data_IF_041519050498
#
_entry.id   IF_041519050498
#
_cell.length_a   1.000
_cell.length_b   1.000
_cell.length_c   1.000
_cell.angle_alpha   90.00
_cell.angle_beta   90.00
_cell.angle_gamma   90.00
#
_symmetry.space_group_name_H-M   'P 1'
#
loop_
_entity.id
_entity.type
_entity.pdbx_description
1 polymer ?
#
# COMPACT_ATOMS: atom_id res chain seq x y z
N UNK A 1 -22.67 11.06 -13.95
CA UNK A 1 -21.17 10.93 -12.83
C UNK A 1 -20.49 11.00 -14.81
N UNK A 2 -19.52 11.64 -14.48
CA UNK A 2 -18.28 11.46 -15.98
C UNK A 2 -17.59 10.23 -15.40
N UNK A 3 -17.29 9.81 -16.94
CA UNK A 3 -15.97 8.72 -16.91
C UNK A 3 -14.82 9.35 -17.08
N UNK A 4 -13.98 8.76 -15.91
CA UNK A 4 -12.37 9.58 -16.02
C UNK A 4 -11.26 9.49 -17.21
N UNK A 5 -11.53 8.08 -17.54
CA UNK A 5 -10.59 7.52 -18.84
C UNK A 5 -11.57 8.60 -19.93
N UNK A 6 -12.40 8.66 -20.61
CA UNK A 6 -12.98 9.21 -21.56
C UNK A 6 -14.12 10.41 -21.44
N UNK A 7 -13.92 10.35 -20.84
CA UNK A 7 -14.72 11.97 -19.88
C UNK A 7 -16.38 12.03 -20.37
N UNK A 8 -16.95 11.11 -20.89
CA UNK A 8 -18.13 11.22 -21.40
C UNK A 8 -19.45 11.04 -20.20
N UNK A 9 -20.14 11.85 -20.08
CA UNK A 9 -21.02 11.67 -19.27
C UNK A 9 -22.04 10.22 -19.16
N UNK A 10 -22.26 9.77 -18.38
CA UNK A 10 -22.92 8.29 -18.11
C UNK A 10 -24.32 9.03 -18.65
N UNK A 11 -25.25 7.87 -19.24
CA UNK A 11 -26.28 8.20 -19.51
C UNK A 11 -27.83 8.01 -18.80
N UNK A 12 -27.12 6.83 -17.79
CA UNK A 12 -27.97 5.68 -16.46
C UNK A 12 -26.87 5.76 -15.48
N UNK A 13 -27.33 5.95 -14.81
CA UNK A 13 -26.95 5.21 -13.37
C UNK A 13 -26.38 3.93 -13.06
N UNK A 14 -27.16 3.14 -14.12
CA UNK A 14 -27.26 1.60 -13.97
C UNK A 14 -26.34 0.53 -14.55
N UNK A 15 -25.84 1.36 -15.32
CA UNK A 15 -24.84 1.12 -16.33
C UNK A 15 -23.36 0.59 -15.31
N UNK A 16 -23.04 -0.45 -15.47
CA UNK A 16 -21.71 -1.06 -14.62
C UNK A 16 -20.52 -0.62 -15.90
N UNK A 17 -20.39 -0.58 -16.77
CA UNK A 17 -19.66 0.03 -17.73
C UNK A 17 -19.83 1.48 -18.64
N UNK A 18 -18.83 1.53 -19.01
CA UNK A 18 -18.54 2.87 -19.94
C UNK A 18 -19.20 2.18 -20.93
N UNK A 19 -19.83 3.27 -22.09
CA UNK A 19 -20.32 2.49 -23.70
C UNK A 19 -19.29 2.90 -24.45
N UNK A 20 -18.33 3.54 -24.38
CA UNK A 20 -17.17 4.09 -25.05
C UNK A 20 -15.76 3.81 -24.91
N UNK A 21 -15.25 3.38 -24.17
CA UNK A 21 -14.02 3.06 -23.26
C UNK A 21 -14.40 1.42 -22.89
N UNK A 22 -15.26 1.03 -22.59
CA UNK A 22 -15.44 -0.30 -21.80
C UNK A 22 -15.14 -0.63 -20.48
N UNK A 23 -14.70 0.61 -19.54
CA UNK A 23 -14.32 0.44 -18.27
C UNK A 23 -14.89 0.18 -17.31
N UNK A 24 -14.64 -0.13 -16.40
CA UNK A 24 -15.82 -0.77 -15.21
C UNK A 24 -16.50 0.60 -14.32
N UNK A 25 -17.22 0.83 -14.04
CA UNK A 25 -17.55 2.48 -13.78
C UNK A 25 -18.22 1.61 -12.14
N UNK A 26 -18.53 0.27 -11.83
CA UNK A 26 -18.86 0.20 -10.80
C UNK A 26 -17.56 0.46 -9.45
N UNK A 27 -16.80 -0.22 -9.61
CA UNK A 27 -15.71 -0.49 -8.70
C UNK A 27 -14.98 0.76 -8.69
N UNK A 28 -15.43 1.88 -9.54
CA UNK A 28 -14.32 3.53 -9.98
C UNK A 28 -15.51 4.44 -8.83
N UNK A 29 -17.03 4.02 -8.35
CA UNK A 29 -17.72 4.56 -8.36
C UNK A 29 -17.76 4.35 -6.61
N UNK A 30 -17.41 3.14 -6.38
CA UNK A 30 -17.02 2.74 -4.91
C UNK A 30 -15.88 3.30 -4.48
N UNK A 31 -14.46 3.42 -5.35
CA UNK A 31 -13.30 3.49 -5.05
C UNK A 31 -13.70 5.50 -4.56
N UNK A 32 -14.35 6.11 -5.50
CA UNK A 32 -14.48 7.43 -5.32
C UNK A 32 -15.39 8.17 -4.35
N UNK A 33 -16.65 6.68 -4.18
CA UNK A 33 -17.75 7.05 -3.24
C UNK A 33 -16.89 6.96 -1.67
N UNK A 34 -16.08 6.45 -1.63
CA UNK A 34 -15.03 5.69 -0.35
C UNK A 34 -13.77 6.28 -0.31
N UNK A 35 -13.95 7.62 -1.15
CA UNK A 35 -12.43 8.90 -0.90
C UNK A 35 -10.98 8.03 -1.78
N UNK A 36 -10.99 7.46 -2.27
CA UNK A 36 -9.64 6.45 -2.68
C UNK A 36 -9.48 4.81 -2.26
N UNK A 37 -10.59 4.69 -1.08
CA UNK A 37 -10.25 3.59 -0.21
C UNK A 37 -10.98 2.55 -0.78
N UNK A 38 -10.86 1.43 -0.76
CA UNK A 38 -11.39 -0.15 -1.57
C UNK A 38 -10.99 -1.09 -0.14
N UNK A 39 -11.63 -1.13 0.48
CA UNK A 39 -11.45 -1.91 1.93
C UNK A 39 -11.38 -3.76 1.56
N UNK A 40 -12.40 -3.90 0.25
CA UNK A 40 -12.27 -5.26 0.13
C UNK A 40 -11.00 -5.77 -0.51
N UNK A 41 -10.47 -4.88 -1.02
CA UNK A 41 -8.94 -5.01 -1.74
C UNK A 41 -7.83 -5.02 -0.90
N UNK A 42 -8.29 -4.45 0.43
CA UNK A 42 -7.00 -4.65 1.87
C UNK A 42 -6.98 -5.55 2.02
N UNK A 43 -8.56 -6.71 2.09
CA UNK A 43 -8.71 -7.44 2.50
C UNK A 43 -8.20 -8.77 1.86
N UNK A 44 -8.44 -9.15 0.48
CA UNK A 44 -8.07 -9.75 -0.30
C UNK A 44 -6.01 -9.57 -0.30
N UNK A 45 -5.47 -9.06 -0.25
CA UNK A 45 -4.49 -8.35 -0.30
C UNK A 45 -3.63 -8.42 1.20
N UNK A 46 -4.50 -8.83 2.13
CA UNK A 46 -4.24 -9.64 3.71
C UNK A 46 -3.99 -11.04 3.23
N UNK A 47 -3.29 -11.39 2.05
CA UNK A 47 -2.60 -12.72 2.00
C UNK A 47 -2.45 -13.30 3.37
N UNK A 48 -2.99 -14.32 4.07
CA UNK A 48 -2.85 -15.40 5.12
C UNK A 48 -1.28 -15.34 5.24
N UNK A 49 -0.45 -15.13 6.05
CA UNK A 49 0.72 -15.11 6.04
C UNK A 49 1.33 -16.39 6.92
N UNK A 50 1.04 -17.35 6.62
CA UNK A 50 0.97 -18.66 6.91
C UNK A 50 2.58 -18.51 7.91
N UNK A 51 3.40 -17.97 7.50
CA UNK A 51 4.51 -17.50 8.04
C UNK A 51 4.83 -16.12 9.09
N UNK A 52 4.40 -16.48 9.90
CA UNK A 52 4.49 -15.26 11.31
C UNK A 52 5.74 -16.20 11.83
N UNK A 53 6.22 -15.30 12.86
CA UNK A 53 7.44 -15.57 13.80
C UNK A 53 6.73 -16.64 14.67
N UNK A 54 5.46 -16.17 15.15
CA UNK A 54 4.64 -16.63 16.43
C UNK A 54 4.36 -18.12 15.91
N UNK A 55 3.81 -18.47 14.65
CA UNK A 55 3.76 -19.94 13.94
C UNK A 55 4.85 -20.71 13.82
N UNK A 56 6.27 -19.78 13.10
CA UNK A 56 7.42 -20.74 13.30
C UNK A 56 7.86 -21.12 14.79
N UNK A 57 7.57 -20.64 15.80
CA UNK A 57 8.34 -20.67 16.65
C UNK A 57 7.57 -21.59 17.41
N UNK A 58 6.06 -21.91 17.58
CA UNK A 58 4.86 -23.12 17.93
C UNK A 58 5.46 -23.96 16.90
N UNK A 59 5.80 -23.95 15.76
CA UNK A 59 6.00 -25.11 14.92
C UNK A 59 7.75 -25.85 15.79
N UNK A 60 8.46 -25.04 15.92
CA UNK A 60 9.39 -25.28 16.37
C UNK A 60 9.50 -26.05 17.50
N UNK A 61 8.73 -25.83 18.78
CA UNK A 61 8.15 -26.46 19.57
C UNK A 61 7.64 -27.44 19.62
N UNK A 62 6.09 -27.18 18.89
CA UNK A 62 5.59 -28.83 18.50
C UNK A 62 6.47 -29.73 18.19
N UNK A 63 7.25 -29.81 17.05
CA UNK A 63 8.63 -30.10 16.51
C UNK A 63 9.78 -30.48 17.37
N UNK A 64 9.80 -30.23 18.74
CA UNK A 64 10.74 -30.13 19.89
C UNK A 64 9.91 -31.54 20.55
N UNK A 65 8.90 -31.24 20.96
CA UNK A 65 8.25 -32.09 21.66
C UNK A 65 7.95 -33.76 21.19
N UNK A 66 7.22 -33.40 19.63
CA UNK A 66 6.85 -34.74 19.33
C UNK A 66 8.27 -35.76 18.57
N UNK A 67 9.41 -35.17 18.34
CA UNK A 67 10.84 -35.75 18.26
C UNK A 67 11.34 -36.46 19.41
N UNK A 68 11.33 -35.84 20.51
CA UNK A 68 11.74 -35.85 21.78
C UNK A 68 10.84 -36.51 22.61
N UNK A 69 10.19 -36.48 22.62
CA UNK A 69 9.24 -37.43 23.60
C UNK A 69 8.13 -38.54 23.13
N UNK A 70 7.84 -37.80 21.53
CA UNK A 70 6.86 -38.96 21.05
C UNK A 70 7.69 -40.30 19.99
N UNK A 71 8.52 -39.80 19.56
CA UNK A 71 9.61 -40.55 18.78
C UNK A 71 10.44 -41.21 19.67
N UNK A 72 10.99 -41.03 21.18
CA UNK A 72 11.50 -41.18 21.91
C UNK A 72 10.68 -42.59 22.67
N UNK A 73 9.88 -42.68 22.96
CA UNK A 73 8.40 -43.14 23.72
C UNK A 73 8.34 -44.77 22.59
N UNK A 74 8.21 -43.90 21.27
CA UNK A 74 7.34 -44.88 19.99
C UNK A 74 9.11 -46.25 19.96
N UNK A 75 10.12 -45.35 19.86
CA UNK A 75 11.06 -46.08 19.36
C UNK A 75 11.70 -47.31 20.66
N UNK A 76 11.55 -46.53 21.87
CA UNK A 76 11.92 -47.64 23.04
C UNK A 76 10.65 -48.76 23.25
N UNK A 77 9.46 -48.53 23.07
CA UNK A 77 8.29 -50.03 22.71
C UNK A 77 8.43 -51.04 21.67
N UNK A 78 9.12 -50.44 20.35
CA UNK A 78 9.43 -51.22 19.56
C UNK A 78 10.73 -52.05 19.63
N UNK A 79 11.50 -51.65 20.95
CA UNK A 79 12.72 -52.42 20.95
C UNK A 79 13.74 -51.88 19.95
N UNK A 80 13.94 -50.64 19.34
CA UNK A 80 14.69 -50.22 18.93
C UNK A 80 16.15 -50.21 19.23
N UNK A 81 17.17 -50.55 18.60
CA UNK A 81 18.38 -50.15 19.30
C UNK A 81 18.84 -48.73 19.67
N UNK A 82 19.63 -49.10 21.05
CA UNK A 82 19.67 -47.74 21.75
C UNK A 82 20.54 -46.42 20.74
N UNK A 83 21.65 -47.19 20.02
CA UNK A 83 21.91 -46.10 19.21
C UNK A 83 21.24 -44.75 18.26
N UNK A 84 20.03 -45.77 18.09
CA UNK A 84 19.32 -45.34 17.00
C UNK A 84 18.05 -43.91 18.48
N UNK A 85 17.95 -44.16 19.19
CA UNK A 85 17.27 -43.47 20.10
C UNK A 85 18.25 -42.26 20.82
N UNK A 86 19.16 -42.90 20.79
CA UNK A 86 20.19 -41.35 20.97
C UNK A 86 20.53 -41.02 19.98
N UNK A 87 20.61 -40.68 19.03
CA UNK A 87 20.42 -39.80 17.60
C UNK A 87 19.16 -39.29 17.56
N UNK A 88 18.01 -39.96 17.90
CA UNK A 88 17.03 -39.24 17.26
C UNK A 88 16.76 -38.22 18.32
N UNK A 89 16.98 -38.62 19.60
CA UNK A 89 17.35 -37.78 20.74
C UNK A 89 17.89 -36.43 20.46
N UNK A 90 19.10 -36.38 19.86
CA UNK A 90 20.02 -35.30 19.67
C UNK A 90 19.92 -34.69 18.04
N UNK A 91 19.06 -35.41 17.43
CA UNK A 91 18.62 -34.69 16.15
C UNK A 91 17.15 -33.90 16.86
N UNK A 92 16.70 -34.30 17.23
CA UNK A 92 15.38 -33.59 17.75
C UNK A 92 15.50 -32.09 18.66
N UNK A 93 16.61 -32.26 19.91
CA UNK A 93 17.31 -30.88 19.66
C UNK A 93 17.89 -29.78 19.01
N UNK A 94 19.02 -30.35 18.34
CA UNK A 94 19.61 -30.00 17.56
C UNK A 94 18.35 -28.98 16.35
N UNK A 95 18.02 -30.00 15.95
CA UNK A 95 16.98 -29.57 14.16
C UNK A 95 15.74 -28.76 15.83
N UNK A 96 15.17 -28.61 16.32
CA UNK A 96 14.20 -28.14 16.93
C UNK A 96 14.95 -26.33 17.07
N UNK A 97 16.12 -26.51 17.76
CA UNK A 97 17.08 -25.37 17.70
C UNK A 97 17.47 -24.52 16.26
N UNK A 98 17.43 -25.27 15.23
CA UNK A 98 17.51 -24.73 14.35
C UNK A 98 16.67 -24.54 13.61
N UNK A 99 15.19 -24.88 13.91
CA UNK A 99 14.20 -24.49 13.15
C UNK A 99 13.62 -23.08 13.96
N UNK A 100 13.51 -22.93 15.17
CA UNK A 100 13.58 -21.44 15.97
C UNK A 100 14.41 -20.97 15.90
N UNK A 101 15.69 -21.10 15.66
CA UNK A 101 16.79 -20.08 14.77
C UNK A 101 16.65 -19.40 13.33
N UNK A 102 16.42 -20.44 12.45
CA UNK A 102 15.73 -20.04 11.23
C UNK A 102 14.84 -19.52 10.96
N UNK A 103 13.45 -19.79 11.85
CA UNK A 103 12.24 -18.88 12.19
C UNK A 103 12.48 -17.45 12.80
N UNK A 104 13.77 -17.14 13.29
CA UNK A 104 13.79 -15.56 14.04
C UNK A 104 14.76 -15.03 12.94
N UNK A 105 15.45 -15.79 12.30
CA UNK A 105 16.36 -14.64 11.23
C UNK A 105 15.71 -14.84 9.65
N UNK A 106 14.77 -15.66 8.85
CA UNK A 106 13.95 -15.43 8.28
C UNK A 106 12.63 -15.19 7.77
N UNK A 107 11.95 -15.00 9.41
CA UNK A 107 10.45 -14.49 9.23
C UNK A 107 10.84 -13.12 9.45
N UNK A 108 9.83 -12.01 8.78
CA UNK A 108 10.14 -11.02 9.35
C UNK A 108 8.82 -10.70 10.56
N UNK A 109 9.32 -9.87 11.47
CA UNK A 109 8.43 -9.54 12.73
C UNK A 109 7.04 -9.13 12.09
N UNK A 110 6.40 -9.74 12.72
CA UNK A 110 4.66 -9.42 12.66
C UNK A 110 4.75 -9.13 14.18
N UNK A 111 5.14 -7.70 14.36
CA UNK A 111 4.68 -6.58 14.72
C UNK A 111 3.29 -6.15 13.96
N UNK A 112 2.21 -6.46 14.06
CA UNK A 112 1.13 -5.60 13.78
C UNK A 112 2.13 -3.86 14.31
N UNK A 113 2.60 -3.10 13.02
CA UNK A 113 2.50 -1.83 13.24
C UNK A 113 1.15 -1.95 13.05
N UNK A 114 0.46 -1.40 13.82
CA UNK A 114 -0.50 -0.90 13.97
C UNK A 114 -0.17 0.96 13.08
N UNK A 115 0.07 0.29 11.60
CA UNK A 115 -0.14 1.62 11.27
C UNK A 115 -1.63 1.09 11.27
N UNK A 116 -2.09 2.32 12.09
CA UNK A 116 -3.54 2.93 12.16
C UNK A 116 -3.41 3.23 10.39
N UNK A 117 -4.04 2.77 9.55
CA UNK A 117 -4.64 3.23 8.49
C UNK A 117 -5.02 4.92 8.93
N UNK A 118 -4.25 5.68 8.19
CA UNK A 118 -4.50 6.77 8.71
C UNK A 118 -6.43 7.09 9.16
N UNK A 119 -6.50 7.39 10.61
CA UNK A 119 -7.84 7.41 11.05
C UNK A 119 -8.34 8.59 10.34
N UNK A 120 -8.13 8.96 9.42
CA UNK A 120 -8.71 10.14 8.83
C UNK A 120 -10.56 10.17 9.44
N UNK A 121 -9.97 11.12 10.27
CA UNK A 121 -11.56 11.49 10.75
C UNK A 121 -12.32 11.53 9.88
N UNK A 122 -13.41 10.86 9.44
CA UNK A 122 -14.56 11.51 8.59
C UNK A 122 -15.09 12.37 9.73
N UNK A 123 -15.31 14.01 8.87
CA UNK A 123 -15.21 14.87 10.06
C UNK A 123 -17.17 14.23 9.95
N UNK A 124 -17.60 14.24 11.26
CA UNK A 124 -18.94 14.10 11.48
C UNK A 124 -19.87 14.87 10.34
N UNK A 125 -20.65 14.13 9.38
CA UNK A 125 -21.48 14.64 8.89
C UNK A 125 -22.51 15.62 9.92
N UNK A 126 -22.71 16.91 9.55
CA UNK A 126 -23.35 17.38 10.64
C UNK A 126 -25.11 17.36 10.37
N UNK A 127 -25.58 17.01 11.62
CA UNK A 127 -27.10 16.15 11.10
C UNK A 127 -27.89 17.49 10.55
N UNK A 128 -28.74 17.24 9.55
CA UNK A 128 -28.83 18.75 8.89
C UNK A 128 -30.24 18.70 9.77
N UNK A 129 -30.61 18.81 10.83
CA UNK A 129 -31.22 19.55 11.98
C UNK A 129 -31.22 20.52 12.65
N UNK A 130 -31.25 21.48 12.92
CA UNK A 130 -30.99 22.75 13.97
C UNK A 130 -30.55 22.38 15.08
N UNK A 131 -29.37 22.67 16.04
CA UNK A 131 -28.92 23.24 17.39
C UNK A 131 -29.31 24.43 17.56
N UNK A 132 -29.48 24.92 18.09
CA UNK A 132 -29.43 26.46 18.32
C UNK A 132 -28.50 26.57 19.37
N UNK A 133 -26.92 26.80 19.32
CA UNK A 133 -26.36 27.04 20.44
C UNK A 133 -24.97 27.05 20.28
N UNK A 134 -25.19 28.58 20.46
CA UNK A 134 -23.35 29.38 20.57
C UNK A 134 -22.44 28.96 20.28
N UNK A 135 -21.72 29.78 19.34
CA UNK A 135 -20.29 30.48 19.20
C UNK A 135 -19.11 29.18 18.72
N UNK A 136 -19.29 28.85 17.53
CA UNK A 136 -18.18 28.63 16.38
C UNK A 136 -17.35 29.01 15.12
N UNK A 137 -16.96 30.57 15.50
CA UNK A 137 -16.91 31.06 13.88
C UNK A 137 -15.76 31.79 14.95
N UNK A 138 -14.50 31.75 14.45
CA UNK A 138 -13.48 32.55 14.80
C UNK A 138 -13.69 33.94 14.24
N UNK A 139 -13.23 35.39 15.03
CA UNK A 139 -13.83 36.74 14.82
C UNK A 139 -13.20 36.76 13.04
N UNK A 140 -14.76 37.60 12.08
CA UNK A 140 -14.45 37.77 10.94
C UNK A 140 -13.58 38.93 11.00
N UNK A 141 -12.21 38.54 10.43
CA UNK A 141 -11.04 39.21 9.77
C UNK A 141 -11.33 40.14 8.58
N UNK A 142 -12.11 41.19 8.37
CA UNK A 142 -12.81 41.99 7.22
C UNK A 142 -11.05 42.59 6.43
N UNK A 143 -10.50 41.80 5.68
CA UNK A 143 -9.46 42.75 4.91
C UNK A 143 -9.96 44.15 3.63
N UNK A 144 -9.70 45.07 4.24
CA UNK A 144 -10.44 45.94 3.42
C UNK A 144 -10.23 45.87 2.02
N UNK A 145 -10.94 46.20 1.07
CA UNK A 145 -11.12 45.86 -0.41
C UNK A 145 -10.21 47.18 -0.76
N UNK A 146 -9.76 47.69 -0.63
CA UNK A 146 -8.74 49.03 -0.67
C UNK A 146 -7.19 48.13 -0.95
N UNK A 147 -6.84 47.29 0.02
CA UNK A 147 -5.98 46.20 -0.44
C UNK A 147 -5.37 45.80 -1.69
N UNK A 148 -6.14 45.18 -2.22
CA UNK A 148 -6.32 44.91 -3.27
C UNK A 148 -6.22 45.75 -4.31
N UNK A 149 -6.42 47.15 -4.44
CA UNK A 149 -6.26 48.07 -5.18
C UNK A 149 -4.95 48.70 -5.50
N UNK A 150 -3.99 48.22 -5.89
CA UNK A 150 -2.68 49.00 -6.40
C UNK A 150 -1.90 48.16 -7.65
N UNK A 151 -2.29 48.28 -9.07
CA UNK A 151 -1.76 48.13 -10.09
C UNK A 151 -0.43 48.02 -9.67
N UNK A 152 0.11 46.72 -9.66
CA UNK A 152 1.83 46.71 -9.83
C UNK A 152 2.24 47.28 -11.63
N UNK A 153 3.27 48.13 -11.27
CA UNK A 153 3.52 48.55 -12.90
C UNK A 153 3.68 47.62 -13.66
N UNK A 154 2.85 47.55 -14.69
CA UNK A 154 2.56 46.19 -15.86
C UNK A 154 4.13 46.36 -16.49
N UNK A 155 4.66 45.45 -16.67
CA UNK A 155 6.37 45.33 -17.17
C UNK A 155 6.96 44.14 -16.75
N UNK A 156 6.75 43.55 -15.64
CA UNK A 156 7.92 42.22 -15.46
C UNK A 156 6.85 40.77 -15.56
N UNK A 157 5.49 40.91 -15.64
CA UNK A 157 4.77 39.19 -16.01
C UNK A 157 4.71 39.17 -18.02
N UNK A 158 5.22 40.18 -18.76
CA UNK A 158 4.94 39.97 -19.76
C UNK A 158 6.43 39.47 -20.58
N UNK A 159 7.64 39.37 -19.87
CA UNK A 159 8.76 39.01 -20.54
C UNK A 159 8.68 37.22 -20.07
N UNK A 160 8.06 36.74 -21.67
CA UNK A 160 8.61 35.52 -22.20
C UNK A 160 9.64 34.70 -22.93
N UNK A 161 10.75 35.77 -22.81
CA UNK A 161 12.03 35.47 -23.59
C UNK A 161 12.82 34.56 -22.81
N UNK A 162 12.69 34.13 -21.47
CA UNK A 162 13.38 32.97 -20.68
C UNK A 162 12.64 31.61 -21.10
N UNK A 163 11.66 31.77 -21.87
CA UNK A 163 10.53 30.68 -22.13
C UNK A 163 11.36 30.32 -23.91
N UNK A 164 12.34 30.14 -24.46
CA UNK A 164 12.68 29.46 -25.38
C UNK A 164 13.01 28.02 -24.97
N UNK A 165 11.98 27.11 -25.41
CA UNK A 165 12.55 25.55 -25.26
C UNK A 165 13.68 25.64 -26.25
N UNK A 166 14.88 25.15 -26.19
CA UNK A 166 15.96 24.41 -27.07
C UNK A 166 15.42 23.40 -27.46
N UNK A 167 14.77 23.56 -28.58
CA UNK A 167 14.24 23.06 -29.43
C UNK A 167 15.09 21.30 -29.48
N UNK A 168 14.18 20.19 -29.02
CA UNK A 168 14.87 18.91 -29.13
C UNK A 168 15.12 18.36 -30.54
N UNK A 169 14.85 18.92 -31.55
CA UNK A 169 15.05 18.23 -33.43
C UNK A 169 16.35 18.98 -33.36
N UNK A 170 17.00 19.16 -32.59
CA UNK A 170 18.75 19.77 -33.11
C UNK A 170 19.95 19.18 -33.08
N UNK A 171 19.94 18.33 -31.77
CA UNK A 171 20.75 17.63 -31.07
C UNK A 171 20.88 15.54 -31.98
N UNK A 172 19.48 15.48 -32.58
CA UNK A 172 19.71 14.18 -32.94
C UNK A 172 19.84 13.94 -34.21
N UNK A 173 19.78 15.21 -35.18
CA UNK A 173 20.04 15.04 -36.68
C UNK A 173 21.79 15.20 -36.68
N UNK A 174 22.89 15.62 -35.89
CA UNK A 174 24.06 15.49 -35.81
C UNK A 174 24.68 14.34 -35.62
N UNK A 175 24.69 13.29 -34.99
CA UNK A 175 24.83 12.06 -35.23
C UNK A 175 24.75 10.86 -36.61
N UNK A 176 23.78 12.07 -37.26
CA UNK A 176 24.12 11.12 -39.03
C UNK A 176 25.03 12.01 -40.24
N UNK A 177 25.56 12.88 -39.94
CA UNK A 177 26.68 13.27 -40.30
C UNK A 177 27.92 13.13 -40.18
N UNK A 178 28.25 12.54 -38.94
CA UNK A 178 29.83 12.27 -38.40
C UNK A 178 29.73 10.83 -39.43
N UNK A 179 29.25 9.95 -39.57
CA UNK A 179 29.36 8.89 -39.95
C UNK A 179 29.08 9.19 -41.58
N UNK A 180 28.88 9.56 -42.47
CA UNK A 180 29.51 10.22 -44.01
C UNK A 180 31.07 10.58 -44.03
N UNK A 181 31.67 10.91 -43.54
CA UNK A 181 32.69 11.64 -43.35
C UNK A 181 33.84 10.52 -43.38
N UNK A 182 33.63 9.43 -43.39
CA UNK A 182 34.99 8.03 -42.95
C UNK A 182 34.65 7.18 -43.94
N UNK A 183 34.99 8.05 -45.03
CA UNK A 183 35.11 7.01 -46.57
C UNK A 183 36.23 8.01 -47.51
#
# INVERSE_FOLDING_TARGET
>A
MHCPSCGQQQVSSETKFCSRCGMPLGVVAEVVAHGGFLPQLAQLNQKKKFFTKKAGVVFGTLWFIFLTMFSTAFFGILGAPDELIGIIAITGVFGAMMIIITSLIFLPSSKPTNTSLPQFHTPPRPPMYGASGQNALPPQQSIPANMFNAPRPAGSWRDTNDLEPTSVTESTTRLLEKDEKII
#
